data_IF_322123206434
#
_entry.id   IF_322123206434
#
_cell.length_a   1.000
_cell.length_b   1.000
_cell.length_c   1.000
_cell.angle_alpha   90.00
_cell.angle_beta   90.00
_cell.angle_gamma   90.00
#
_symmetry.space_group_name_H-M   'P 1'
#
loop_
_entity.id
_entity.type
_entity.pdbx_description
1 polymer ?
#
# COMPACT_ATOMS: atom_id res chain seq x y z
N UNK A 1 -21.73 -19.22 -19.80
CA UNK A 1 -20.60 -19.73 -20.64
C UNK A 1 -19.87 -18.19 -20.88
N UNK A 2 -18.94 -18.58 -19.91
CA UNK A 2 -17.68 -18.50 -19.01
C UNK A 2 -16.73 -18.12 -20.21
N UNK A 3 -16.81 -16.92 -20.54
CA UNK A 3 -15.48 -16.70 -21.14
C UNK A 3 -14.00 -17.37 -20.83
N UNK A 4 -12.96 -18.09 -21.74
CA UNK A 4 -11.83 -18.03 -21.09
C UNK A 4 -11.07 -16.92 -20.25
N UNK A 5 -10.09 -16.83 -19.51
CA UNK A 5 -9.37 -15.88 -19.46
C UNK A 5 -8.19 -15.74 -20.05
N UNK A 6 -8.29 -14.79 -20.53
CA UNK A 6 -7.92 -14.37 -21.73
C UNK A 6 -6.05 -13.67 -21.27
N UNK A 7 -5.28 -14.64 -21.65
CA UNK A 7 -4.13 -14.66 -21.13
C UNK A 7 -3.47 -13.02 -21.55
N UNK A 8 -4.24 -12.13 -22.31
CA UNK A 8 -3.84 -10.75 -22.62
C UNK A 8 -3.67 -9.85 -21.59
N UNK A 9 -4.87 -10.09 -20.96
CA UNK A 9 -5.48 -9.34 -19.55
C UNK A 9 -4.23 -9.29 -18.60
N UNK A 10 -3.49 -10.30 -17.99
CA UNK A 10 -2.50 -10.45 -17.21
C UNK A 10 -1.10 -9.64 -17.52
N UNK A 11 -0.81 -9.81 -18.61
CA UNK A 11 0.05 -9.02 -19.11
C UNK A 11 -0.20 -7.48 -19.85
N UNK A 12 -1.43 -7.00 -20.06
CA UNK A 12 -1.46 -5.54 -19.73
C UNK A 12 -1.80 -5.11 -19.15
N UNK A 13 -2.61 -6.14 -17.49
CA UNK A 13 -2.39 -5.20 -16.50
C UNK A 13 -1.05 -5.44 -15.37
N UNK A 14 0.19 -5.98 -16.03
CA UNK A 14 1.52 -5.83 -15.63
C UNK A 14 2.27 -4.88 -16.65
N UNK A 15 1.52 -5.23 -17.85
CA UNK A 15 2.31 -3.27 -18.20
C UNK A 15 1.85 -2.13 -18.22
N UNK A 16 0.50 -1.86 -17.83
CA UNK A 16 0.28 -0.88 -17.07
C UNK A 16 0.74 -0.59 -15.85
N UNK A 17 0.74 -1.32 -15.17
CA UNK A 17 1.41 -1.13 -13.28
C UNK A 17 3.39 -0.70 -13.61
N UNK A 18 3.97 -1.12 -15.06
CA UNK A 18 4.81 -1.16 -15.83
C UNK A 18 4.93 0.47 -15.81
N UNK A 19 4.19 0.76 -16.73
CA UNK A 19 3.98 1.98 -16.93
C UNK A 19 3.78 3.38 -15.56
N UNK A 20 2.79 2.74 -14.90
CA UNK A 20 2.35 4.01 -13.62
C UNK A 20 3.89 3.95 -12.46
N UNK A 21 4.47 2.97 -12.66
CA UNK A 21 5.38 3.24 -11.75
C UNK A 21 6.87 3.76 -12.49
N UNK A 22 6.43 3.41 -13.89
CA UNK A 22 7.76 4.48 -14.24
C UNK A 22 7.99 5.85 -14.44
N UNK A 23 6.38 6.05 -14.37
CA UNK A 23 6.16 7.76 -14.78
C UNK A 23 6.09 8.30 -13.39
N UNK A 24 5.72 7.35 -12.02
CA UNK A 24 6.12 7.61 -11.07
C UNK A 24 7.69 7.83 -10.44
N UNK A 25 8.28 7.38 -11.36
CA UNK A 25 10.37 7.26 -11.01
C UNK A 25 10.50 6.06 -10.56
N UNK A 26 9.71 5.19 -9.86
CA UNK A 26 10.11 3.65 -9.45
C UNK A 26 9.66 2.50 -10.13
N UNK A 27 10.45 1.41 -9.42
CA UNK A 27 10.36 -0.22 -10.45
C UNK A 27 8.98 -0.91 -10.02
N UNK A 28 8.89 -1.55 -10.67
CA UNK A 28 7.53 -2.18 -10.64
C UNK A 28 7.80 -3.30 -9.86
N UNK A 29 9.00 -3.80 -10.26
CA UNK A 29 9.60 -4.86 -8.97
C UNK A 29 9.18 -4.78 -7.60
N UNK A 30 9.76 -3.59 -7.35
CA UNK A 30 9.78 -3.13 -6.21
C UNK A 30 7.98 -2.66 -5.31
N UNK A 31 7.01 -2.47 -5.97
CA UNK A 31 5.80 -2.71 -5.58
C UNK A 31 5.43 -4.13 -4.91
N UNK A 32 4.67 -3.34 -3.39
CA UNK A 32 4.45 -4.25 -2.70
C UNK A 32 2.36 -3.93 -2.82
N UNK A 33 1.81 -4.76 -2.52
CA UNK A 33 0.23 -4.90 -2.27
C UNK A 33 0.38 -5.97 -1.38
N UNK A 34 -1.17 -5.64 -0.79
CA UNK A 34 -1.83 -6.45 0.54
C UNK A 34 -2.81 -7.43 -0.56
N UNK A 35 -3.39 -8.19 0.42
CA UNK A 35 -4.97 -8.53 0.33
C UNK A 35 -5.24 -7.50 1.19
N UNK A 36 -6.34 -6.47 0.60
CA UNK A 36 -7.32 -5.84 1.68
C UNK A 36 -8.28 -6.87 1.49
N UNK A 37 -9.30 -6.50 3.18
CA UNK A 37 -10.11 -7.26 3.77
C UNK A 37 -11.16 -5.81 4.11
N UNK A 38 -11.05 -4.95 4.15
CA UNK A 38 -11.35 -3.89 5.14
C UNK A 38 -11.38 -4.54 6.15
N UNK A 39 -10.43 -4.50 7.10
CA UNK A 39 -9.87 -4.99 8.43
C UNK A 39 -9.54 -3.80 9.09
N UNK A 40 -8.19 -3.92 10.23
CA UNK A 40 -7.84 -2.97 10.72
C UNK A 40 -5.85 -3.42 10.72
N UNK A 41 -5.46 -4.22 10.15
CA UNK A 41 -4.57 -5.20 9.98
C UNK A 41 -3.17 -4.50 9.40
N UNK A 42 -2.22 -3.75 9.79
CA UNK A 42 -1.14 -3.35 9.76
C UNK A 42 0.13 -4.17 9.42
N UNK A 43 0.74 -4.05 8.04
CA UNK A 43 1.92 -4.81 8.22
C UNK A 43 2.85 -4.12 7.78
N UNK A 44 3.98 -4.22 8.13
CA UNK A 44 5.41 -3.83 7.98
C UNK A 44 6.43 -4.35 6.92
N UNK A 45 6.27 -4.15 5.82
CA UNK A 45 7.07 -5.04 4.71
C UNK A 45 8.21 -4.37 4.52
N UNK A 46 8.88 -5.48 4.05
CA UNK A 46 10.45 -5.23 4.01
C UNK A 46 11.00 -5.80 2.64
N UNK A 47 12.01 -5.78 1.66
CA UNK A 47 12.34 -5.86 0.64
C UNK A 47 11.89 -7.59 0.07
N UNK A 48 11.96 -8.10 1.45
CA UNK A 48 11.64 -9.35 0.68
C UNK A 48 9.82 -9.93 0.56
N UNK A 49 9.29 -8.98 0.50
CA UNK A 49 7.90 -8.37 -0.29
C UNK A 49 7.17 -8.09 -1.48
N UNK A 50 8.82 -7.84 -2.00
CA UNK A 50 9.01 -7.01 -3.47
C UNK A 50 8.38 -7.97 -4.29
N UNK A 51 7.06 -7.23 -5.21
CA UNK A 51 6.70 -7.89 -6.04
C UNK A 51 5.63 -8.46 -5.77
N UNK A 52 4.97 -8.55 -4.49
CA UNK A 52 4.30 -9.50 -3.56
C UNK A 52 2.65 -8.74 -4.64
N UNK A 53 1.81 -9.60 -4.62
CA UNK A 53 0.27 -8.88 -5.60
C UNK A 53 0.08 -8.79 -6.72
N UNK A 54 2.01 -8.72 -7.41
CA UNK A 54 1.27 -8.64 -9.38
C UNK A 54 2.56 -9.84 -9.48
N UNK A 55 3.51 -10.07 -9.40
CA UNK A 55 4.89 -10.90 -9.49
C UNK A 55 4.61 -12.18 -9.03
N UNK A 56 4.22 -12.13 -7.07
CA UNK A 56 4.10 -13.11 -6.57
C UNK A 56 3.11 -12.78 -5.36
N UNK A 57 2.38 -14.10 -5.32
CA UNK A 57 1.09 -14.40 -4.55
C UNK A 57 1.79 -13.38 -3.16
N UNK A 58 0.29 -12.66 -2.78
CA UNK A 58 0.27 -12.40 -1.08
C UNK A 58 -0.05 -13.05 -0.47
N UNK A 59 0.56 -13.85 1.01
CA UNK A 59 0.61 -14.80 1.62
C UNK A 59 -0.22 -13.91 2.75
N UNK A 60 -0.54 -12.99 3.10
CA UNK A 60 -1.21 -12.01 4.13
C UNK A 60 -2.19 -11.51 3.65
N UNK A 61 -3.16 -10.54 4.50
CA UNK A 61 -3.89 -9.82 4.48
C UNK A 61 -3.97 -8.35 5.50
N UNK A 62 -3.74 -7.71 4.84
CA UNK A 62 -3.86 -6.18 5.43
C UNK A 62 -4.52 -5.00 4.62
N UNK A 63 -4.66 -3.99 5.37
CA UNK A 63 -5.36 -2.80 5.21
C UNK A 63 -4.61 -1.64 5.13
N UNK A 64 -3.49 -1.62 5.99
CA UNK A 64 -2.15 -0.85 5.59
C UNK A 64 -0.97 -1.69 5.78
N UNK A 65 -0.27 -0.80 5.26
CA UNK A 65 1.62 -1.02 4.65
C UNK A 65 2.37 -0.12 5.19
N UNK A 66 3.30 -0.53 6.06
CA UNK A 66 4.48 0.64 6.71
C UNK A 66 5.74 -0.05 6.07
N UNK A 67 6.37 0.92 5.98
CA UNK A 67 7.87 0.14 5.50
C UNK A 67 8.87 1.68 6.03
N UNK A 68 9.99 0.86 6.52
CA UNK A 68 11.34 2.26 6.62
C UNK A 68 12.45 2.38 5.63
N UNK A 69 12.19 0.64 4.79
CA UNK A 69 13.14 0.39 3.95
C UNK A 69 13.27 1.09 2.60
N UNK A 70 14.46 1.70 2.07
CA UNK A 70 14.45 2.67 1.20
C UNK A 70 14.10 1.69 -0.58
N UNK A 71 13.23 2.09 -1.22
CA UNK A 71 13.29 1.58 -2.51
C UNK A 71 12.11 0.90 -2.71
N UNK A 72 11.13 0.72 -1.43
CA UNK A 72 9.87 0.23 -1.79
C UNK A 72 8.75 1.14 -2.27
N UNK A 73 7.80 0.10 -2.68
CA UNK A 73 6.49 1.47 -3.24
C UNK A 73 5.72 0.47 -2.63
N UNK A 74 4.76 1.07 -1.77
CA UNK A 74 3.38 0.50 -1.01
C UNK A 74 2.03 0.70 -1.97
N UNK A 75 1.29 -0.07 -2.42
CA UNK A 75 0.07 -0.08 -3.14
C UNK A 75 -1.23 -0.01 -2.32
N UNK A 76 -1.84 0.93 -2.22
CA UNK A 76 -3.39 0.18 -1.91
C UNK A 76 -4.34 0.87 -2.79
N UNK A 77 -5.68 0.14 -2.73
CA UNK A 77 -6.21 0.48 -3.66
C UNK A 77 -8.40 0.80 -2.94
N UNK A 78 -8.31 1.81 -3.60
CA UNK A 78 -10.06 2.12 -2.88
C UNK A 78 -10.67 2.46 -4.50
N UNK A 79 -12.08 2.31 -3.92
CA UNK A 79 -13.33 2.98 -5.08
C UNK A 79 -13.72 4.46 -4.35
N UNK A 80 -14.24 4.24 -2.88
CA UNK A 80 -14.70 5.00 -2.13
C UNK A 80 -14.58 4.99 -0.61
N UNK A 81 -13.58 4.22 -0.11
CA UNK A 81 -12.88 4.17 1.35
C UNK A 81 -11.49 5.42 1.10
N UNK A 82 -11.35 5.59 2.40
CA UNK A 82 -10.78 6.74 2.56
C UNK A 82 -8.96 5.72 2.45
N UNK A 83 -8.20 6.53 1.56
CA UNK A 83 -6.88 6.47 1.37
C UNK A 83 -6.06 7.56 2.69
N UNK A 84 -4.95 7.33 2.64
CA UNK A 84 -4.18 8.14 3.70
C UNK A 84 -2.66 7.64 3.60
N UNK A 85 -2.15 8.81 2.68
CA UNK A 85 -0.41 8.15 2.46
C UNK A 85 0.33 9.34 3.85
N UNK A 86 1.34 8.30 4.75
CA UNK A 86 2.38 8.87 5.11
C UNK A 86 3.36 8.76 5.38
N UNK A 87 4.12 9.78 5.67
CA UNK A 87 5.68 10.20 5.86
C UNK A 87 6.49 10.74 7.10
N UNK A 88 7.03 10.16 7.46
CA UNK A 88 7.77 10.42 8.96
C UNK A 88 9.10 10.82 8.04
N UNK A 89 9.46 11.81 8.27
CA UNK A 89 10.95 12.45 7.69
C UNK A 89 12.11 11.98 8.62
N UNK A 90 11.71 12.00 10.44
CA UNK A 90 12.81 11.38 10.98
C UNK A 90 12.47 9.90 11.00
N UNK A 91 11.66 9.07 10.87
CA UNK A 91 12.42 7.92 10.50
C UNK A 91 12.05 7.18 9.76
N UNK A 92 12.62 8.05 8.33
CA UNK A 92 12.58 7.99 6.83
C UNK A 92 11.24 6.55 6.60
N UNK A 93 10.44 6.65 7.20
CA UNK A 93 9.20 5.52 6.90
C UNK A 93 8.06 6.33 6.33
N UNK A 94 7.59 5.15 5.59
CA UNK A 94 6.06 5.32 4.72
C UNK A 94 4.70 5.00 4.85
N UNK A 95 3.70 5.43 4.83
CA UNK A 95 2.64 4.26 4.94
C UNK A 95 1.80 4.33 4.17
N UNK A 96 1.15 3.63 3.41
CA UNK A 96 -0.38 3.84 3.02
C UNK A 96 -1.35 2.83 3.25
N UNK A 97 -2.65 3.74 3.82
CA UNK A 97 -3.58 3.08 4.86
C UNK A 97 -5.14 3.09 3.42
N UNK A 98 -5.49 1.50 3.48
CA UNK A 98 -6.64 1.75 3.18
C UNK A 98 -7.92 1.49 4.13
N UNK A 99 -8.29 3.13 4.61
CA UNK A 99 -9.55 3.14 5.98
C UNK A 99 -10.93 3.05 5.83
N UNK A 100 -11.19 1.80 5.05
CA UNK A 100 -13.01 1.65 5.06
C UNK A 100 -13.65 1.95 6.51
N UNK A 101 -14.84 2.49 6.55
CA UNK A 101 -15.77 2.60 8.09
C UNK A 101 -15.22 1.60 9.03
N UNK A 102 -14.78 0.19 9.04
CA UNK A 102 -14.20 -0.55 9.88
C UNK A 102 -13.07 -0.46 10.54
N UNK A 103 -12.00 0.03 9.37
CA UNK A 103 -10.76 0.52 9.57
C UNK A 103 -10.60 1.58 10.46
N UNK A 104 -11.64 2.15 10.19
CA UNK A 104 -11.69 4.00 11.02
C UNK A 104 -12.19 3.65 12.27
N UNK A 105 -12.90 2.77 12.48
CA UNK A 105 -13.45 2.39 13.74
C UNK A 105 -12.73 1.90 14.51
N UNK A 106 -12.02 0.93 14.18
CA UNK A 106 -10.93 0.62 14.84
C UNK A 106 -9.42 0.71 14.95
N UNK A 107 -9.73 2.32 14.33
CA UNK A 107 -8.17 2.94 14.35
C UNK A 107 -7.26 2.38 13.56
N UNK A 108 -7.12 2.42 12.47
CA UNK A 108 -6.41 1.64 11.94
C UNK A 108 -5.56 3.06 11.20
N UNK A 109 -5.95 3.73 10.74
CA UNK A 109 -4.97 5.44 11.32
C UNK A 109 -3.49 5.14 12.03
N UNK A 110 -4.17 5.32 13.30
CA UNK A 110 -3.51 5.50 14.05
C UNK A 110 -2.28 4.74 14.53
N UNK A 111 -2.77 2.88 14.20
CA UNK A 111 -2.31 1.67 14.40
C UNK A 111 -0.82 1.56 13.43
N UNK A 112 -1.09 2.43 12.01
CA UNK A 112 -0.20 2.62 10.81
C UNK A 112 0.60 3.64 11.38
N UNK A 113 0.29 4.52 12.29
CA UNK A 113 1.61 5.77 12.54
C UNK A 113 2.32 5.24 13.24
N UNK A 114 1.88 4.09 14.65
CA UNK A 114 2.55 3.55 15.62
C UNK A 114 3.32 2.68 15.32
N UNK A 115 3.10 1.79 14.06
CA UNK A 115 4.12 0.66 13.74
C UNK A 115 4.91 1.75 12.83
N UNK A 116 5.02 2.63 12.11
CA UNK A 116 6.28 3.79 11.60
C UNK A 116 7.18 3.97 12.51
N UNK A 117 6.48 3.71 13.70
CA UNK A 117 7.64 4.07 15.13
C UNK A 117 7.75 5.99 15.21
N UNK A 118 6.98 6.22 14.57
CA UNK A 118 6.93 7.38 14.96
C UNK A 118 6.05 8.09 15.94
N UNK A 119 7.09 8.76 16.88
CA UNK A 119 6.05 9.51 18.44
C UNK A 119 5.01 9.73 18.00
N UNK A 120 4.05 9.52 18.49
CA UNK A 120 2.38 9.84 18.08
C UNK A 120 2.37 11.69 18.39
N UNK A 121 3.27 12.44 18.14
CA UNK A 121 3.20 13.95 18.06
C UNK A 121 2.86 14.43 16.39
N UNK A 122 1.53 14.92 16.39
CA UNK A 122 1.07 15.20 14.98
C UNK A 122 1.57 16.20 14.01
N UNK A 123 3.20 16.66 14.64
CA UNK A 123 3.82 17.42 14.33
C UNK A 123 5.17 16.97 12.93
N UNK A 124 4.88 16.03 12.98
CA UNK A 124 6.02 15.00 12.15
C UNK A 124 5.34 13.94 10.73
N UNK A 125 4.36 13.88 11.04
CA UNK A 125 3.21 13.22 9.75
C UNK A 125 3.27 14.07 9.16
N UNK A 126 3.07 14.13 7.76
CA UNK A 126 2.35 15.10 6.73
C UNK A 126 1.29 13.51 6.02
N UNK A 127 -0.27 13.95 6.11
CA UNK A 127 -1.01 12.99 5.70
C UNK A 127 -0.75 13.83 4.24
N UNK A 128 -1.24 12.72 2.97
CA UNK A 128 -1.61 13.25 2.12
C UNK A 128 -2.88 12.89 1.19
N UNK A 129 -3.74 13.55 1.14
CA UNK A 129 -5.22 12.82 0.21
C UNK A 129 -4.97 12.98 -0.69
N UNK A 130 -4.84 12.09 -1.78
CA UNK A 130 -5.09 12.42 -3.37
C UNK A 130 -6.41 12.73 -3.12
N UNK A 131 -7.07 13.91 -3.53
CA UNK A 131 -8.32 14.42 -4.49
C UNK A 131 -8.17 14.35 -5.76
N UNK A 132 -8.78 13.18 -6.87
CA UNK A 132 -9.00 13.73 -8.03
C UNK A 132 -8.70 12.45 -8.42
#
# INVERSE_FOLDING_TARGET
>A
MSLPPEPDIRENVRENYRRFCEALGTDVHNMVQSHQVHEDTVRHVTGADRGKGLFAATDYTADALVTDEPGLSLMVFSADCIILLLHDPVTASIGAVHAGWRGTALDLPAKAVREMGAPVTWRTVSSWTCWD
#
